data_IF_137756704016
#
_entry.id   IF_137756704016
#
_cell.length_a   1.000
_cell.length_b   1.000
_cell.length_c   1.000
_cell.angle_alpha   90.00
_cell.angle_beta   90.00
_cell.angle_gamma   90.00
#
_symmetry.space_group_name_H-M   'P 1'
#
loop_
_entity.id
_entity.type
_entity.pdbx_description
1 polymer ?
#
# COMPACT_ATOMS: atom_id res chain seq x y z
N UNK A 1 -16.28 5.72 21.44
CA UNK A 1 -15.97 6.65 20.22
C UNK A 1 -14.51 5.85 19.16
N UNK A 2 -13.54 5.55 20.18
CA UNK A 2 -12.56 5.15 19.74
C UNK A 2 -12.53 3.53 18.35
N UNK A 3 -13.45 2.69 19.05
CA UNK A 3 -13.76 1.44 18.48
C UNK A 3 -14.47 1.78 16.95
N UNK A 4 -15.02 2.61 16.96
CA UNK A 4 -15.60 3.27 15.43
C UNK A 4 -14.43 3.80 14.68
N UNK A 5 -13.98 4.46 15.59
CA UNK A 5 -12.82 5.56 14.88
C UNK A 5 -11.69 4.59 15.02
N UNK A 6 -11.08 3.47 14.81
CA UNK A 6 -9.96 2.36 15.03
C UNK A 6 -10.99 1.62 13.58
N UNK A 7 -12.31 1.00 14.02
CA UNK A 7 -12.73 0.44 12.72
C UNK A 7 -12.63 1.26 11.70
N UNK A 8 -13.24 2.33 11.75
CA UNK A 8 -13.08 3.33 9.94
C UNK A 8 -11.56 3.39 9.78
N UNK A 9 -9.88 3.58 10.58
CA UNK A 9 -9.07 3.74 10.28
C UNK A 9 -8.76 2.48 9.94
N UNK A 10 -9.35 1.31 10.17
CA UNK A 10 -8.88 -0.52 9.89
C UNK A 10 -9.41 -0.44 8.24
N UNK A 11 -10.48 0.20 8.36
CA UNK A 11 -10.63 -0.15 6.85
C UNK A 11 -10.03 0.97 5.38
N UNK A 12 -10.16 2.29 6.07
CA UNK A 12 -9.43 2.99 5.53
C UNK A 12 -7.86 2.47 5.20
N UNK A 13 -7.07 2.29 6.27
CA UNK A 13 -6.00 1.59 6.18
C UNK A 13 -6.04 0.69 5.10
N UNK A 14 -6.81 -1.07 4.95
CA UNK A 14 -6.83 -1.83 4.26
C UNK A 14 -7.53 -1.50 2.97
N UNK A 15 -7.64 -0.20 2.60
CA UNK A 15 -8.03 0.23 1.08
C UNK A 15 -6.88 0.83 0.63
N UNK A 16 -6.11 1.72 1.59
CA UNK A 16 -5.19 2.36 1.21
C UNK A 16 -3.99 1.17 0.92
N UNK A 17 -3.65 0.41 1.64
CA UNK A 17 -2.78 -0.69 1.60
C UNK A 17 -3.11 -1.80 0.20
N UNK A 18 -4.36 -2.13 0.15
CA UNK A 18 -4.63 -2.51 -1.42
C UNK A 18 -4.65 -1.68 -2.28
N UNK A 19 -5.00 -0.32 -2.75
CA UNK A 19 -4.84 0.57 -3.50
C UNK A 19 -3.46 0.70 -3.83
N UNK A 20 -2.57 0.38 -2.64
CA UNK A 20 -0.88 0.58 -2.88
C UNK A 20 -0.52 -0.72 -3.41
N UNK A 21 -1.21 -1.95 -3.09
CA UNK A 21 -0.68 -3.17 -4.01
C UNK A 21 -1.21 -3.22 -5.23
N UNK A 22 -2.18 -2.26 -5.67
CA UNK A 22 -2.46 -2.23 -6.92
C UNK A 22 -1.47 -1.57 -8.20
N UNK A 23 -1.16 -0.53 -7.09
CA UNK A 23 0.25 0.99 -7.82
C UNK A 23 1.40 -0.37 -7.72
N UNK A 24 1.93 -0.81 -6.96
CA UNK A 24 2.80 -1.80 -6.75
C UNK A 24 2.89 -2.79 -7.84
N UNK A 25 1.93 -3.65 -8.52
CA UNK A 25 2.00 -4.29 -9.34
C UNK A 25 1.78 -3.70 -11.14
N UNK A 26 1.33 -2.14 -11.22
CA UNK A 26 1.12 -1.43 -12.22
C UNK A 26 2.75 -0.78 -12.42
N UNK A 27 3.35 -0.49 -11.52
CA UNK A 27 4.61 -0.02 -11.53
C UNK A 27 5.59 -1.49 -12.06
N UNK A 28 5.41 -2.94 -11.31
CA UNK A 28 6.33 -3.93 -11.88
C UNK A 28 6.20 -3.96 -13.25
N UNK A 29 4.88 -3.70 -13.65
CA UNK A 29 4.82 -4.04 -15.37
C UNK A 29 5.21 -3.09 -16.05
N UNK A 30 5.03 -1.86 -15.25
CA UNK A 30 6.36 -0.51 -16.14
C UNK A 30 7.48 -0.56 -15.55
N UNK A 31 8.15 -1.44 -14.94
CA UNK A 31 9.34 -1.75 -14.80
C UNK A 31 10.62 -2.44 -15.41
N UNK A 32 8.88 -3.68 -16.06
CA UNK A 32 9.55 -4.92 -16.89
C UNK A 32 8.97 -4.54 -18.26
N UNK A 33 8.58 -2.90 -18.49
CA UNK A 33 7.93 -2.98 -20.05
C UNK A 33 8.83 -2.51 -20.82
N UNK A 34 9.04 -3.25 -22.03
CA UNK A 34 10.65 -2.97 -22.91
C UNK A 34 10.28 -1.54 -23.49
N UNK A 35 9.03 -1.10 -23.83
CA UNK A 35 8.56 -0.08 -24.55
C UNK A 35 9.01 1.39 -23.90
N UNK A 36 8.81 1.06 -22.72
CA UNK A 36 9.08 2.12 -21.48
C UNK A 36 10.31 2.41 -21.24
N UNK A 37 10.69 3.89 -21.89
CA UNK A 37 12.57 4.31 -21.36
C UNK A 37 12.74 3.97 -20.05
N UNK A 38 14.13 3.96 -20.18
CA UNK A 38 15.03 3.65 -18.68
C UNK A 38 14.38 4.11 -17.29
N UNK A 39 14.52 5.68 -17.67
CA UNK A 39 14.04 6.86 -16.81
C UNK A 39 12.37 6.06 -16.45
N UNK A 40 11.53 5.81 -16.93
CA UNK A 40 10.44 5.74 -16.77
C UNK A 40 10.79 4.32 -15.71
N UNK A 41 11.60 3.03 -16.14
CA UNK A 41 11.52 1.74 -15.27
C UNK A 41 11.91 2.45 -13.90
N UNK A 42 12.87 3.00 -13.97
CA UNK A 42 13.54 3.24 -12.91
C UNK A 42 12.83 4.08 -11.85
N UNK A 43 11.91 5.12 -12.41
CA UNK A 43 11.08 5.77 -11.19
C UNK A 43 10.01 4.62 -11.03
N UNK A 44 9.08 4.08 -12.10
CA UNK A 44 8.16 2.40 -11.45
C UNK A 44 8.95 1.77 -10.74
N UNK A 45 10.32 1.21 -10.50
CA UNK A 45 10.70 0.16 -9.61
C UNK A 45 10.78 1.01 -8.51
N UNK A 46 11.11 2.33 -8.31
CA UNK A 46 11.25 2.93 -6.73
C UNK A 46 10.08 3.39 -6.28
N UNK A 47 8.76 3.72 -7.10
CA UNK A 47 7.48 3.49 -6.52
C UNK A 47 7.14 2.61 -6.23
N UNK A 48 7.64 0.95 -6.86
CA UNK A 48 6.79 0.07 -6.63
C UNK A 48 7.60 -0.29 -4.98
N UNK A 49 8.75 -0.26 -5.33
CA UNK A 49 9.35 -0.49 -3.74
C UNK A 49 9.14 0.65 -2.22
N UNK A 50 8.62 1.87 -2.41
CA UNK A 50 8.02 2.73 -1.95
C UNK A 50 6.27 2.53 -1.48
N UNK A 51 5.85 1.80 -2.75
CA UNK A 51 4.10 0.86 -2.56
C UNK A 51 4.22 0.14 -1.63
N UNK A 52 5.28 -0.67 -1.79
CA UNK A 52 5.36 -1.88 -0.84
C UNK A 52 5.88 -1.51 0.75
N UNK A 53 6.85 -0.38 0.60
CA UNK A 53 7.05 -0.36 2.37
C UNK A 53 5.64 0.36 3.02
N UNK A 54 5.04 1.34 2.13
CA UNK A 54 3.71 2.03 2.56
C UNK A 54 2.61 0.57 2.71
N UNK A 55 2.39 -0.04 1.77
CA UNK A 55 1.69 -1.55 2.03
C UNK A 55 2.00 -2.15 3.43
N UNK A 56 2.77 -2.45 3.29
CA UNK A 56 3.08 -2.84 4.84
C UNK A 56 3.34 -1.97 6.14
N UNK A 57 3.52 -0.62 6.14
CA UNK A 57 2.84 0.02 7.29
C UNK A 57 1.75 -0.29 7.45
N UNK A 58 0.93 0.27 6.44
CA UNK A 58 -0.35 0.34 6.52
C UNK A 58 -1.03 -1.19 6.58
N UNK A 59 -0.57 -2.25 5.94
CA UNK A 59 -1.35 -3.74 6.78
C UNK A 59 -1.06 -3.65 8.51
N UNK A 60 0.12 -3.63 8.54
CA UNK A 60 0.35 -3.31 10.23
C UNK A 60 -0.27 -2.33 10.99
N UNK A 61 -0.49 -0.95 10.52
CA UNK A 61 -1.40 -0.06 11.04
C UNK A 61 -3.17 -0.87 11.13
N UNK A 62 -3.18 -1.26 10.28
CA UNK A 62 -4.51 -2.05 10.34
C UNK A 62 -4.53 -3.08 11.36
N UNK A 63 -3.69 -3.93 11.13
CA UNK A 63 -3.80 -5.02 12.21
C UNK A 63 -3.72 -4.47 13.82
N UNK A 64 -2.82 -3.44 14.10
CA UNK A 64 -2.40 -2.83 15.44
C UNK A 64 -4.00 -2.07 16.03
N UNK A 65 -4.98 -1.55 14.62
CA UNK A 65 -6.38 -0.70 14.66
C UNK A 65 -7.10 -1.41 15.25
N UNK A 66 -7.04 -3.01 14.58
CA UNK A 66 -7.87 -4.39 14.33
C UNK A 66 -8.11 -4.96 16.25
N UNK A 67 -6.97 -5.28 16.60
CA UNK A 67 -6.45 -5.73 17.73
C UNK A 67 -6.97 -4.54 18.94
N UNK A 68 -6.33 -3.11 18.74
CA UNK A 68 -7.09 -2.23 19.60
C UNK A 68 -8.68 -2.06 19.78
N UNK A 69 -9.36 -2.33 18.98
CA UNK A 69 -10.55 -2.32 18.70
C UNK A 69 -11.77 -3.43 19.07
N UNK A 70 -10.65 -4.49 19.51
CA UNK A 70 -10.93 -5.90 20.14
C UNK A 70 -10.41 -6.24 21.67
N UNK A 71 -10.01 -5.44 22.30
CA UNK A 71 -9.44 -4.96 23.52
C UNK A 71 -10.46 -3.70 24.20
#
# INVERSE_FOLDING_TARGET
MDTIKNAGNYVSDKLQGASHGASKEANKEVAKDNNAGIGTRLQATGDAISDKSKEKKHDASAEANKQAATH
#
